data_IF_314056159015
#
_entry.id   IF_314056159015
#
_cell.length_a   1.000
_cell.length_b   1.000
_cell.length_c   1.000
_cell.angle_alpha   90.00
_cell.angle_beta   90.00
_cell.angle_gamma   90.00
#
_symmetry.space_group_name_H-M   'P 1'
#
loop_
_entity.id
_entity.type
_entity.pdbx_description
1 polymer ?
#
# COMPACT_ATOMS: atom_id res chain seq x y z
N UNK A 1 4.53 20.10 9.12
CA UNK A 1 3.85 20.82 10.50
C UNK A 1 4.79 22.01 10.11
N UNK A 2 5.87 22.02 9.97
CA UNK A 2 6.62 23.69 10.35
C UNK A 2 5.93 24.63 8.96
N UNK A 3 5.57 24.46 7.84
CA UNK A 3 5.00 24.79 6.95
C UNK A 3 3.32 25.50 7.32
N UNK A 4 3.04 24.76 7.94
CA UNK A 4 1.64 24.88 8.25
C UNK A 4 1.24 25.56 9.58
N UNK A 5 2.74 25.63 10.53
CA UNK A 5 2.80 26.31 11.99
C UNK A 5 2.13 25.30 12.99
N UNK A 6 2.20 23.96 12.31
CA UNK A 6 1.34 22.77 13.53
C UNK A 6 2.13 22.50 14.36
N UNK A 7 1.56 21.40 15.36
CA UNK A 7 2.02 20.44 16.05
C UNK A 7 2.71 19.46 15.51
N UNK A 8 3.87 18.66 15.61
CA UNK A 8 4.65 17.78 15.00
C UNK A 8 3.31 16.57 14.97
N UNK A 9 2.90 16.32 16.57
CA UNK A 9 2.63 14.99 16.48
C UNK A 9 0.71 15.40 15.86
N UNK A 10 0.42 16.02 15.72
CA UNK A 10 -1.52 16.28 15.06
C UNK A 10 -1.07 16.35 13.99
N UNK A 11 0.70 16.67 12.73
CA UNK A 11 0.62 15.55 11.41
C UNK A 11 0.87 14.41 11.54
N UNK A 12 1.53 13.81 12.58
CA UNK A 12 1.67 12.25 12.91
C UNK A 12 0.36 11.55 13.36
N UNK A 13 -0.34 12.20 13.62
CA UNK A 13 -1.91 11.54 13.91
C UNK A 13 -2.58 11.08 12.58
N UNK A 14 -2.16 12.55 11.64
CA UNK A 14 -3.19 12.36 10.56
C UNK A 14 -2.50 11.06 9.68
N UNK A 15 -1.03 11.36 9.59
CA UNK A 15 -0.24 10.37 8.83
C UNK A 15 -0.73 8.78 9.08
N UNK A 16 -0.78 8.47 10.45
CA UNK A 16 -1.15 7.20 10.71
C UNK A 16 -2.56 6.98 10.69
N UNK A 17 -3.49 7.69 10.37
CA UNK A 17 -4.89 7.69 9.98
C UNK A 17 -5.42 7.28 8.75
N UNK A 18 -4.70 8.22 7.74
CA UNK A 18 -5.28 7.55 6.68
C UNK A 18 -4.21 7.04 5.54
N UNK A 19 -4.77 5.48 5.28
CA UNK A 19 -3.94 4.24 5.03
C UNK A 19 -2.55 5.18 3.35
N UNK A 20 -3.33 5.84 3.38
CA UNK A 20 -2.54 6.54 1.99
C UNK A 20 -1.70 7.06 1.63
N UNK A 21 -0.96 7.43 3.22
CA UNK A 21 0.22 7.99 3.57
C UNK A 21 1.13 6.56 3.61
N UNK A 22 2.24 6.53 3.02
CA UNK A 22 3.54 5.26 3.18
C UNK A 22 4.26 5.92 4.18
N UNK A 23 4.33 5.35 5.21
CA UNK A 23 5.22 5.63 6.02
C UNK A 23 6.42 4.37 6.36
N UNK A 24 6.49 3.51 5.44
CA UNK A 24 7.49 2.31 4.89
C UNK A 24 7.97 2.77 3.28
N UNK A 25 9.20 2.14 2.53
CA UNK A 25 9.55 2.26 1.06
C UNK A 25 8.42 1.55 0.85
N UNK A 26 7.84 2.40 -0.34
CA UNK A 26 7.15 1.40 -1.35
C UNK A 26 7.73 1.62 -2.94
N UNK A 27 7.48 0.13 -3.30
CA UNK A 27 8.03 0.07 -5.29
C UNK A 27 8.07 1.51 -5.59
N UNK A 28 9.50 1.68 -6.31
CA UNK A 28 10.38 3.06 -6.84
C UNK A 28 9.04 3.04 -8.25
N UNK A 29 8.65 2.18 -9.00
CA UNK A 29 8.15 2.24 -9.87
C UNK A 29 6.29 2.33 -10.08
N UNK A 30 5.95 1.02 -9.16
CA UNK A 30 4.11 1.07 -8.54
C UNK A 30 4.53 0.36 -7.28
N UNK A 31 3.76 0.87 -6.33
CA UNK A 31 2.63 0.46 -5.65
C UNK A 31 1.51 0.19 -5.94
N UNK A 32 0.96 -1.33 -5.94
CA UNK A 32 -0.22 -1.97 -6.80
C UNK A 32 -1.03 -2.33 -5.56
N UNK A 33 -2.25 -1.36 -5.46
CA UNK A 33 -3.11 -1.85 -4.37
C UNK A 33 -4.11 -2.47 -5.50
N UNK A 34 -5.17 -3.77 -4.78
CA UNK A 34 -5.87 -4.25 -5.40
C UNK A 34 -7.13 -4.66 -4.44
N UNK A 35 -8.26 -3.98 -4.92
CA UNK A 35 -9.51 -3.82 -4.17
C UNK A 35 -10.19 -5.01 -3.53
N UNK A 36 -10.29 -4.99 -2.20
CA UNK A 36 -10.48 -6.50 -1.61
C UNK A 36 -12.04 -6.51 -1.50
N UNK A 37 -12.55 -5.57 -1.44
CA UNK A 37 -14.32 -6.02 -0.93
C UNK A 37 -15.09 -6.41 -2.09
N UNK A 38 -16.06 -6.97 -1.58
CA UNK A 38 -16.94 -7.74 -1.67
C UNK A 38 -16.94 -7.96 -3.52
N UNK A 39 -17.39 -6.69 -3.64
CA UNK A 39 -17.88 -6.61 -5.05
C UNK A 39 -16.97 -7.36 -5.90
N UNK A 40 -15.39 -6.57 -5.39
CA UNK A 40 -14.51 -7.14 -6.53
C UNK A 40 -14.09 -8.77 -6.02
N UNK A 41 -14.05 -9.06 -4.68
CA UNK A 41 -13.76 -10.64 -4.62
C UNK A 41 -14.83 -11.33 -5.48
N UNK A 42 -16.29 -10.81 -5.38
CA UNK A 42 -17.16 -12.03 -6.22
C UNK A 42 -16.89 -11.68 -7.93
N UNK A 43 -15.78 -10.98 -8.20
CA UNK A 43 -15.62 -10.79 -9.23
C UNK A 43 -14.20 -11.28 -9.80
N UNK A 44 -13.46 -12.05 -8.77
CA UNK A 44 -12.35 -12.85 -9.18
C UNK A 44 -10.85 -11.56 -8.65
N UNK A 45 -11.35 -11.13 -7.70
CA UNK A 45 -10.09 -9.75 -7.44
C UNK A 45 -9.00 -11.11 -6.39
N UNK A 46 -9.07 -12.33 -5.86
CA UNK A 46 -8.47 -12.95 -5.49
C UNK A 46 -7.46 -13.20 -6.52
N UNK A 47 -7.81 -13.64 -7.35
CA UNK A 47 -7.22 -14.35 -8.57
C UNK A 47 -5.60 -13.06 -9.07
N UNK A 48 -6.34 -12.40 -9.03
CA UNK A 48 -5.18 -10.58 -8.94
C UNK A 48 -4.48 -10.65 -8.07
N UNK A 49 -4.82 -10.76 -6.51
CA UNK A 49 -3.95 -11.13 -5.18
C UNK A 49 -3.15 -12.19 -5.29
N UNK A 50 -3.53 -13.14 -6.09
CA UNK A 50 -2.29 -14.37 -6.26
C UNK A 50 -1.44 -14.05 -7.30
N UNK A 51 -1.65 -13.43 -8.24
CA UNK A 51 -0.98 -12.99 -9.11
C UNK A 51 0.61 -11.83 -8.59
N UNK A 52 -0.47 -10.74 -7.76
CA UNK A 52 0.86 -10.10 -6.90
C UNK A 52 1.32 -10.94 -5.79
N UNK A 53 0.85 -11.46 -4.85
CA UNK A 53 1.76 -12.69 -4.59
C UNK A 53 2.99 -13.55 -5.21
N UNK A 54 2.53 -13.71 -6.14
CA UNK A 54 3.20 -14.60 -7.30
C UNK A 54 4.83 -13.72 -8.07
N UNK A 55 4.30 -12.25 -8.18
CA UNK A 55 4.97 -11.47 -9.30
C UNK A 55 6.03 -10.76 -8.23
N UNK A 56 5.20 -10.29 -7.82
CA UNK A 56 5.94 -8.88 -6.58
C UNK A 56 6.45 -9.38 -5.25
N UNK A 57 5.25 -9.53 -4.08
CA UNK A 57 6.33 -10.48 -3.29
C UNK A 57 5.21 -11.26 -2.50
N UNK A 58 5.60 -12.40 -1.87
CA UNK A 58 4.45 -13.38 -0.73
C UNK A 58 3.42 -12.73 -0.10
N UNK A 59 4.24 -11.95 1.29
CA UNK A 59 3.80 -10.86 1.72
C UNK A 59 3.28 -9.18 1.72
N UNK A 60 2.37 -8.74 1.44
CA UNK A 60 1.79 -7.53 1.11
C UNK A 60 3.06 -6.70 2.05
N UNK A 61 2.82 -5.44 1.28
CA UNK A 61 3.95 -4.12 1.75
C UNK A 61 5.14 -4.39 1.81
N UNK A 62 5.42 -5.99 1.26
CA UNK A 62 6.99 -6.26 1.00
C UNK A 62 6.96 -5.11 -0.29
N UNK A 63 8.30 -5.12 -0.39
CA UNK A 63 9.43 -4.72 -2.02
C UNK A 63 9.79 -6.08 -2.77
N UNK A 64 9.55 -5.84 -3.99
CA UNK A 64 10.33 -7.06 -4.73
C UNK A 64 11.93 -6.84 -4.51
N UNK A 65 12.19 -8.08 -5.28
CA UNK A 65 13.98 -7.81 -4.90
C UNK A 65 15.06 -7.03 -5.84
N UNK A 66 14.11 -6.26 -6.60
CA UNK A 66 14.71 -4.62 -7.29
C UNK A 66 14.48 -3.42 -6.48
N UNK A 67 13.70 -3.67 -5.83
CA UNK A 67 12.44 -2.73 -4.87
C UNK A 67 11.76 -1.43 -5.66
N UNK A 68 11.26 -2.21 -7.33
CA UNK A 68 10.44 -1.50 -7.65
C UNK A 68 9.30 -1.54 -7.87
N UNK A 69 8.72 -2.77 -7.11
CA UNK A 69 7.59 -3.02 -7.34
C UNK A 69 7.33 -3.19 -5.28
N UNK A 70 5.72 -3.46 -4.82
CA UNK A 70 5.34 -3.33 -4.06
C UNK A 70 3.66 -3.80 -3.94
N UNK A 71 3.08 -4.01 -3.62
CA UNK A 71 1.84 -4.47 -3.23
C UNK A 71 0.45 -4.77 -2.34
N UNK A 72 -0.02 -4.10 -2.17
CA UNK A 72 -1.41 -4.08 -0.54
C UNK A 72 -2.73 -4.81 -1.46
N UNK A 73 -3.79 -4.74 -0.48
CA UNK A 73 -5.49 -5.16 -0.39
C UNK A 73 -5.58 -4.38 0.15
N UNK A 74 -6.98 -3.40 -0.51
CA UNK A 74 -7.50 -2.24 -0.51
C UNK A 74 -8.52 -2.82 -0.23
#
# INVERSE_FOLDING_TARGET
ADMLGMPYIRALEVATFYTQFQLKPVGSRAHVQVCGTTPCMLRGAEDLIKVCKKKIAAEPFALNESGTLSWEEV
#
